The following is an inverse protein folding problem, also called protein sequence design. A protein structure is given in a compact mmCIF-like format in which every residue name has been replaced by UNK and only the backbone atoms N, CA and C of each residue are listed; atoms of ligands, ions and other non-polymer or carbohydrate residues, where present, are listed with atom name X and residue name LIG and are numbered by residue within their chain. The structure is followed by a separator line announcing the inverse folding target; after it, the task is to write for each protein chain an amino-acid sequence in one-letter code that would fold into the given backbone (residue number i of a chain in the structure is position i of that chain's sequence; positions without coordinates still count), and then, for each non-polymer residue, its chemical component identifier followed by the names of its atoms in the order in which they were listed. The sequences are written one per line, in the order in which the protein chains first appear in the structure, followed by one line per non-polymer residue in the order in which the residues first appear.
data_IF_827828768504
#
_entry.id   IF_827828768504
#
_cell.length_a   1.000
_cell.length_b   1.000
_cell.length_c   1.000
_cell.angle_alpha   90.00
_cell.angle_beta   90.00
_cell.angle_gamma   90.00
#
_symmetry.space_group_name_H-M   'P 1'
#
loop_
_entity.id
_entity.type
_entity.pdbx_description
1 polymer ?
#
# COMPACT_ATOMS: atom_id res chain seq x y z
N UNK A 1 -10.05 -16.71 -6.81
CA UNK A 1 -9.57 -16.58 -5.17
C UNK A 1 -10.69 -15.78 -4.02
N UNK A 2 -10.29 -15.90 -3.70
CA UNK A 2 -11.64 -15.92 -2.61
C UNK A 2 -10.99 -14.33 -2.04
N UNK A 3 -11.54 -13.96 -0.95
CA UNK A 3 -11.27 -12.49 -0.44
C UNK A 3 -9.69 -12.88 0.28
N UNK A 4 -9.05 -12.33 -0.11
CA UNK A 4 -7.54 -12.15 0.97
C UNK A 4 -7.89 -11.91 2.24
N UNK A 5 -7.18 -12.84 3.22
CA UNK A 5 -7.42 -12.56 4.94
C UNK A 5 -6.56 -10.89 4.95
N UNK A 6 -5.69 -11.06 4.93
CA UNK A 6 -4.49 -9.73 4.94
C UNK A 6 -4.14 -8.81 3.45
N UNK A 7 -4.38 -7.82 3.83
CA UNK A 7 -4.08 -6.98 2.36
C UNK A 7 -3.05 -5.95 2.97
N UNK A 8 -2.17 -5.71 2.92
CA UNK A 8 -0.28 -4.98 3.22
C UNK A 8 -0.28 -4.44 2.16
N UNK A 9 -0.79 -2.63 2.15
CA UNK A 9 -0.13 -1.59 0.96
C UNK A 9 0.66 -0.74 0.83
N UNK A 10 2.03 -0.58 0.06
CA UNK A 10 2.97 0.50 0.26
C UNK A 10 2.07 1.95 -0.23
N UNK A 11 3.03 3.16 1.07
CA UNK A 11 2.36 4.71 0.44
C UNK A 11 2.39 4.97 -0.86
N UNK A 12 2.86 4.37 -1.51
CA UNK A 12 2.76 4.50 -3.31
C UNK A 12 1.39 4.32 -3.48
N UNK A 13 1.03 2.83 -3.48
CA UNK A 13 0.10 2.17 -3.81
C UNK A 13 -1.14 3.03 -2.83
N UNK A 14 -1.12 3.37 -2.15
CA UNK A 14 -2.26 4.01 -1.38
C UNK A 14 -2.67 5.55 -2.12
N UNK A 15 -1.58 6.48 -2.08
CA UNK A 15 -1.60 7.73 -2.78
C UNK A 15 -2.18 7.15 -4.17
N UNK A 16 -1.61 6.37 -4.90
CA UNK A 16 -2.02 6.52 -6.53
C UNK A 16 -3.68 5.61 -6.17
N UNK A 17 -4.12 5.19 -5.24
CA UNK A 17 -5.48 4.55 -5.41
C UNK A 17 -6.66 5.68 -4.89
N UNK A 18 -5.67 6.76 -4.00
CA UNK A 18 -6.69 7.87 -3.79
C UNK A 18 -6.77 8.82 -4.63
N UNK A 19 -5.75 9.04 -5.50
CA UNK A 19 -5.58 10.02 -6.94
C UNK A 19 -6.45 9.26 -7.94
N UNK A 20 -6.72 7.87 -8.23
CA UNK A 20 -7.54 7.44 -8.91
C UNK A 20 -9.21 7.26 -8.49
N UNK A 21 -9.62 7.72 -7.29
CA UNK A 21 -10.66 7.35 -6.43
C UNK A 21 -11.12 6.39 -6.08
N UNK A 22 -10.03 5.27 -5.77
CA UNK A 22 -10.33 3.98 -5.46
C UNK A 22 -10.00 3.52 -4.08
N UNK A 23 -9.78 4.07 -3.24
CA UNK A 23 -9.50 3.63 -1.82
C UNK A 23 -10.47 2.69 -1.19
N UNK A 24 -11.73 2.69 -2.08
CA UNK A 24 -13.07 2.04 -1.71
C UNK A 24 -12.60 0.35 -2.04
N UNK A 25 -12.16 0.00 -2.65
CA UNK A 25 -12.05 -0.96 -3.14
C UNK A 25 -11.34 -1.93 -2.00
N UNK A 26 -9.99 -1.67 -1.10
CA UNK A 26 -9.39 -2.07 -0.92
C UNK A 26 -10.49 -3.21 0.27
N UNK A 27 -11.35 -2.45 1.26
CA UNK A 27 -12.55 -3.08 2.44
C UNK A 27 -12.95 -4.65 1.18
N UNK A 28 -12.90 -4.21 -0.45
CA UNK A 28 -13.87 -5.04 -0.52
C UNK A 28 -12.89 -6.33 -1.32
N UNK A 29 -11.78 -6.01 -0.93
CA UNK A 29 -10.79 -7.22 -1.25
C UNK A 29 -9.94 -7.90 -0.58
N UNK A 30 -9.31 -7.38 0.59
CA UNK A 30 -9.03 -8.04 1.65
C UNK A 30 -10.19 -7.94 3.02
N UNK A 31 -9.69 -8.48 4.03
CA UNK A 31 -10.81 -8.75 4.66
C UNK A 31 -9.95 -8.01 6.25
N UNK A 32 -8.99 -7.90 5.88
CA UNK A 32 -7.96 -6.55 6.97
C UNK A 32 -7.03 -6.43 6.40
N UNK A 33 -7.01 -4.55 6.41
CA UNK A 33 -5.73 -3.93 6.06
C UNK A 33 -4.77 -3.94 7.17
N UNK A 34 -3.76 -4.30 7.26
CA UNK A 34 -2.42 -4.08 7.69
C UNK A 34 -1.03 -2.67 7.18
N UNK A 35 -1.38 -2.23 7.94
CA UNK A 35 -0.34 -0.85 7.90
C UNK A 35 1.05 -0.98 8.33
N UNK A 36 1.86 -0.80 8.03
CA UNK A 36 3.38 -1.51 8.60
C UNK A 36 3.51 0.48 9.07
N UNK A 37 4.03 0.54 10.12
CA UNK A 37 3.77 1.98 10.90
C UNK A 37 5.14 2.91 9.85
N UNK A 38 6.51 2.58 9.23
CA UNK A 38 6.99 3.13 8.50
C UNK A 38 5.76 3.86 7.06
N UNK A 39 5.10 3.25 6.97
CA UNK A 39 4.09 3.49 6.00
C UNK A 39 3.39 4.72 5.82
N UNK A 40 2.33 4.66 7.39
CA UNK A 40 2.01 5.77 7.59
C UNK A 40 2.59 6.86 8.00
N UNK A 41 4.13 6.42 8.19
CA UNK A 41 4.95 8.24 8.62
C UNK A 41 5.78 8.33 7.04
N UNK A 42 5.59 7.63 6.01
CA UNK A 42 5.88 7.74 4.55
C UNK A 42 4.78 8.66 3.96
N UNK A 43 3.52 8.40 4.33
CA UNK A 43 1.92 9.19 3.98
C UNK A 43 2.57 10.56 5.03
N UNK A 44 2.84 10.45 6.35
CA UNK A 44 2.75 11.33 6.81
C UNK A 44 3.64 12.63 6.06
N UNK A 45 4.66 12.12 5.63
CA UNK A 45 6.00 12.86 4.99
C UNK A 45 5.16 13.58 4.23
N UNK A 46 4.72 13.02 3.19
CA UNK A 46 4.22 13.79 1.91
C UNK A 46 2.99 14.75 1.83
N UNK A 47 3.28 16.12 0.85
CA UNK A 47 2.41 17.18 1.27
C UNK A 47 0.93 16.59 1.50
N UNK A 48 0.70 17.69 2.54
CA UNK A 48 -1.05 17.42 2.88
C UNK A 48 -2.20 17.71 1.46
N UNK A 49 -1.77 17.57 0.79
CA UNK A 49 -2.67 17.38 0.18
C UNK A 49 -2.92 16.26 -0.64
N UNK A 50 -1.72 15.30 -0.43
CA UNK A 50 -1.58 14.06 -1.25
C UNK A 50 -1.90 13.41 0.14
N UNK A 51 -1.63 13.34 1.40
CA UNK A 51 -1.68 12.30 2.33
C UNK A 51 -3.26 12.46 2.98
N UNK A 52 -3.47 13.79 3.31
CA UNK A 52 -4.66 13.94 4.07
C UNK A 52 -5.80 13.24 3.61
N UNK A 53 -6.19 12.94 2.08
CA UNK A 53 -7.22 11.90 1.84
C UNK A 53 -7.13 10.68 2.13
N UNK A 54 -6.16 10.01 2.27
CA UNK A 54 -5.64 8.36 2.31
C UNK A 54 -5.79 8.63 4.02
N UNK A 55 -4.90 9.35 4.66
CA UNK A 55 -5.26 9.04 6.23
C UNK A 55 -6.35 9.34 6.85
N UNK A 56 -7.27 10.49 6.39
CA UNK A 56 -8.69 10.56 6.79
C UNK A 56 -9.62 9.35 5.95
N UNK A 57 -9.05 8.75 4.62
CA UNK A 57 -10.06 7.02 4.60
C UNK A 57 -9.20 6.36 5.94
N UNK A 58 -8.34 5.90 6.23
CA UNK A 58 -7.71 5.36 7.06
C UNK A 58 -8.08 5.15 8.22
N UNK A 59 -8.45 6.82 8.79
CA UNK A 59 -9.11 6.55 10.07
C UNK A 59 -10.36 6.12 10.10
N UNK A 60 -11.27 6.83 8.58
CA UNK A 60 -12.91 5.97 8.93
C UNK A 60 -12.90 4.51 8.81
N UNK A 61 -11.90 3.93 8.28
CA UNK A 61 -12.04 2.29 8.13
C UNK A 61 -12.08 1.63 9.68
N UNK A 62 -11.55 2.53 10.77
CA UNK A 62 -11.71 2.14 12.16
C UNK A 62 -10.81 0.46 12.22
N UNK A 63 -11.69 -0.48 12.81
CA UNK A 63 -10.68 -1.85 13.09
C UNK A 63 -10.75 -2.43 12.13
N UNK A 64 -10.85 -1.92 10.47
CA UNK A 64 -10.50 -2.73 9.60
C UNK A 64 -9.07 -2.79 9.11
N UNK A 65 -8.56 -1.62 9.76
CA UNK A 65 -7.06 -1.16 9.54
C UNK A 65 -6.56 -1.74 10.82
N UNK A 66 -5.33 -2.97 10.72
CA UNK A 66 -4.21 -2.54 11.93
C UNK A 66 -3.02 -2.31 11.34
N UNK A 67 -2.61 -1.55 12.62
CA UNK A 67 -1.17 -0.93 12.11
C UNK A 67 -0.42 -1.69 13.27
N UNK A 68 0.85 -2.20 12.43
CA UNK A 68 1.63 -3.25 12.74
C UNK A 68 3.10 -2.31 13.43
N UNK A 69 3.90 -2.62 14.21
CA UNK A 69 5.16 -1.64 14.31
C UNK A 69 6.31 -2.57 13.73
N UNK A 70 7.38 -1.65 13.64
CA UNK A 70 8.12 -2.74 13.24
C UNK A 70 9.89 -2.31 13.83
N UNK A 71 10.71 -2.67 14.04
CA UNK A 71 11.84 -2.17 15.06
C UNK A 71 12.18 -1.40 14.09
N UNK A 72 12.36 -1.13 12.76
CA UNK A 72 12.64 0.03 11.76
C UNK A 72 11.91 0.98 12.27
N UNK A 73 10.59 0.76 12.31
CA UNK A 73 10.00 1.96 12.73
C UNK A 73 10.23 2.83 13.79
N UNK A 74 10.18 2.06 15.04
CA UNK A 74 10.94 2.15 16.05
C UNK A 74 12.13 3.49 16.60
N UNK A 75 12.91 2.94 15.38
CA UNK A 75 14.17 3.53 15.23
C UNK A 75 14.15 4.41 14.63
N UNK A 76 13.49 4.59 13.69
CA UNK A 76 13.38 5.85 12.70
C UNK A 76 12.55 7.30 13.86
N UNK A 77 10.96 6.73 14.03
CA UNK A 77 10.35 7.54 15.64
C UNK A 77 11.41 8.33 16.43
N UNK A 78 12.54 7.50 16.87
CA UNK A 78 13.73 7.86 17.76
C UNK A 78 14.09 8.90 17.31
N UNK A 79 14.52 8.71 16.02
CA UNK A 79 16.11 8.99 15.29
C UNK A 79 15.27 10.43 14.57
N UNK A 80 14.10 10.74 13.93
CA UNK A 80 13.52 11.62 13.58
C UNK A 80 12.90 12.79 14.59
N UNK A 81 12.76 12.52 16.15
CA UNK A 81 13.31 13.72 17.09
C UNK A 81 14.40 13.91 17.14
N UNK A 82 15.46 13.34 16.63
CA UNK A 82 16.66 14.23 16.88
C UNK A 82 17.36 15.23 15.08
N UNK A 83 16.72 14.54 13.96
CA UNK A 83 17.43 14.68 12.73
C UNK A 83 15.86 14.54 11.74
N UNK A 84 15.41 15.36 12.29
CA UNK A 84 13.96 15.54 11.40
C UNK A 84 13.92 15.29 9.64
N UNK A 85 15.62 16.05 9.36
CA UNK A 85 15.35 15.92 7.69
C UNK A 85 15.63 14.35 7.12
N UNK A 86 16.29 13.71 7.95
CA UNK A 86 16.92 12.04 7.89
C UNK A 86 15.57 11.35 7.46
N UNK A 87 15.89 10.95 6.18
CA UNK A 87 15.07 9.82 6.18
C UNK A 87 15.62 8.57 4.87
N UNK A 88 15.32 7.33 5.45
CA UNK A 88 15.74 6.10 4.89
C UNK A 88 14.96 6.17 3.27
N UNK A 89 15.90 5.94 2.71
CA UNK A 89 15.81 5.30 1.36
C UNK A 89 14.80 4.18 1.27
N UNK A 90 13.64 4.19 0.62
CA UNK A 90 13.05 2.29 0.49
C UNK A 90 12.50 2.48 1.69
N UNK A 91 12.46 2.86 2.91
CA UNK A 91 11.77 3.24 4.43
C UNK A 91 10.67 1.92 4.12
N UNK A 92 9.64 1.72 3.84
CA UNK A 92 8.40 1.39 3.28
C UNK A 92 8.54 -0.17 3.09
N UNK A 93 9.63 -0.39 1.92
CA UNK A 93 10.20 -1.49 1.39
C UNK A 93 10.81 -2.42 2.75
N UNK A 94 11.90 -1.95 3.83
CA UNK A 94 12.39 -2.21 4.50
C UNK A 94 11.40 -2.44 5.67
N UNK A 95 10.38 -1.99 6.10
CA UNK A 95 9.34 -2.48 6.96
C UNK A 95 8.82 -3.26 6.77
N UNK A 96 7.96 -3.22 5.42
CA UNK A 96 7.02 -4.46 4.65
C UNK A 96 8.09 -5.67 4.96
N UNK A 97 9.29 -5.85 4.65
CA UNK A 97 10.77 -7.02 4.24
C UNK A 97 10.68 -7.46 6.17
N UNK A 98 10.69 -6.33 6.95
CA UNK A 98 11.14 -6.86 8.48
C UNK A 98 9.22 -7.46 8.90
N UNK A 99 8.80 -6.89 8.88
CA UNK A 99 7.14 -7.50 9.09
C UNK A 99 7.20 -9.04 8.68
N UNK A 100 7.54 -8.82 7.21
CA UNK A 100 7.10 -10.52 6.72
C UNK A 100 8.24 -11.48 7.13
N UNK A 101 9.21 -10.98 7.40
CA UNK A 101 10.41 -11.47 8.62
C UNK A 101 9.69 -12.08 9.55
N UNK A 102 9.38 -10.88 10.44
CA UNK A 102 9.03 -11.61 11.90
C UNK A 102 7.30 -11.75 12.00
N UNK A 103 6.47 -11.54 11.21
CA UNK A 103 4.68 -11.74 10.61
C UNK A 103 4.72 -13.84 11.50
N UNK A 104 4.36 -14.28 12.29
CA UNK A 104 3.73 -15.61 12.59
C UNK A 104 2.57 -15.51 11.75
N UNK A 105 2.48 -15.95 10.32
CA UNK A 105 1.30 -16.11 9.99
C UNK A 105 0.93 -17.64 10.06
N UNK A 106 -0.30 -18.02 10.64
CA UNK A 106 -1.20 -19.41 10.31
C UNK A 106 -0.86 -19.86 9.39
N UNK A 107 -0.64 -21.24 9.11
CA UNK A 107 -1.16 -22.39 8.04
C UNK A 107 -2.68 -21.71 7.53
N UNK A 108 -2.82 -20.83 6.37
CA UNK A 108 -3.86 -20.82 5.25
C UNK A 108 -4.37 -19.68 5.60
N UNK A 109 -3.50 -18.89 6.21
CA UNK A 109 -3.59 -17.04 5.83
C UNK A 109 -3.00 -16.53 4.09
N UNK A 110 -3.89 -16.10 3.85
CA UNK A 110 -3.56 -15.84 2.23
C UNK A 110 -3.57 -14.07 2.63
N UNK A 111 -2.16 -13.42 2.23
CA UNK A 111 -1.63 -12.38 1.76
C UNK A 111 -1.57 -11.49 0.75
N UNK A 112 -2.03 -10.64 0.62
CA UNK A 112 -1.78 -9.87 -0.44
C UNK A 112 -1.03 -8.30 -0.54
N UNK A 113 0.01 -8.72 -1.13
CA UNK A 113 0.85 -7.01 -1.02
C UNK A 113 0.33 -6.24 -1.84
N UNK A 114 0.13 -5.12 -1.62
CA UNK A 114 0.31 -4.07 -2.82
C UNK A 114 0.88 -3.16 -3.02
N UNK A 115 1.93 -3.09 -4.06
CA UNK A 115 3.06 -2.51 -4.03
C UNK A 115 3.40 -2.00 -5.66
N UNK A 116 3.58 -0.63 -6.02
CA UNK A 116 4.62 -0.89 -7.40
C UNK A 116 6.11 -0.90 -6.99
N UNK A 117 6.55 -1.46 -6.37
CA UNK A 117 7.86 -1.30 -6.36
C UNK A 117 8.33 -3.33 -6.20
N UNK A 118 9.11 -2.88 -7.39
CA UNK A 118 9.60 -4.15 -7.98
C UNK A 118 10.27 -5.62 -6.94
N UNK A 119 11.02 -4.75 -6.24
CA UNK A 119 11.59 -5.49 -4.86
C UNK A 119 10.81 -6.05 -4.00
N UNK A 120 9.37 -6.04 -3.67
CA UNK A 120 8.87 -6.72 -2.64
C UNK A 120 8.29 -7.64 -3.60
N UNK A 121 8.38 -7.63 -4.73
CA UNK A 121 8.16 -9.67 -5.30
C UNK A 121 9.42 -10.04 -4.73
N UNK A 122 10.89 -9.99 -4.98
CA UNK A 122 11.90 -10.43 -4.69
C UNK A 122 12.15 -11.35 -2.67
N UNK A 123 11.35 -10.19 -2.14
CA UNK A 123 11.49 -10.02 -0.71
C UNK A 123 10.20 -11.07 -0.48
N UNK A 124 9.10 -11.26 -0.89
CA UNK A 124 8.20 -11.92 -0.37
C UNK A 124 8.51 -13.71 -0.94
N UNK A 125 8.59 -13.75 -1.91
CA UNK A 125 9.51 -15.41 -2.75
C UNK A 125 10.63 -16.01 -1.89
N UNK A 126 11.14 -14.58 -0.48
CA UNK A 126 12.34 -15.27 0.53
C UNK A 126 11.39 -16.24 1.46
N UNK A 127 10.33 -16.11 1.39
CA UNK A 127 9.78 -16.79 2.90
C UNK A 127 9.41 -17.97 2.59
N UNK A 128 9.59 -18.19 1.58
CA UNK A 128 9.49 -19.89 1.30
C UNK A 128 8.29 -20.10 0.78
N UNK A 129 7.64 -21.29 0.13
CA UNK A 129 6.32 -21.75 -0.68
C UNK A 129 5.16 -22.49 0.34
N UNK A 130 5.59 -22.14 2.00
CA UNK A 130 4.79 -22.55 2.88
C UNK A 130 3.53 -20.91 3.10
N UNK A 131 4.06 -19.69 2.87
CA UNK A 131 3.13 -18.77 3.10
C UNK A 131 2.40 -18.35 1.28
N UNK A 132 1.30 -17.99 1.33
CA UNK A 132 0.36 -17.82 0.39
C UNK A 132 0.24 -16.59 0.55
N UNK A 133 1.70 -15.84 -0.26
CA UNK A 133 1.60 -14.49 -0.31
C UNK A 133 1.25 -13.93 -2.08
N UNK A 134 0.44 -13.59 -2.71
CA UNK A 134 0.31 -12.99 -3.65
C UNK A 134 1.19 -10.84 -3.45
N UNK A 135 2.02 -11.02 -4.78
CA UNK A 135 2.17 -9.38 -4.45
C UNK A 135 1.80 -8.95 -5.99
N UNK A 136 0.98 -7.76 -6.33
CA UNK A 136 0.48 -7.47 -7.01
C UNK A 136 0.72 -5.45 -7.43
N UNK A 137 0.48 -4.85 -8.14
CA UNK A 137 0.17 -3.53 -8.33
C UNK A 137 -1.10 -3.12 -8.50
N UNK A 138 -1.43 -2.08 -8.63
CA UNK A 138 -2.42 -1.44 -8.83
C UNK A 138 -3.04 -1.68 -10.31
N UNK A 139 -2.65 -1.37 -11.36
CA UNK A 139 -3.20 -2.57 -12.46
C UNK A 139 -3.55 -3.80 -12.10
N UNK A 140 -2.96 -4.62 -11.51
CA UNK A 140 -3.32 -6.27 -11.11
C UNK A 140 -4.98 -5.83 -10.24
N UNK A 141 -4.74 -5.30 -9.43
CA UNK A 141 -5.79 -5.09 -8.26
C UNK A 141 -7.07 -4.20 -9.06
N UNK A 142 -6.83 -3.68 -9.87
CA UNK A 142 -8.16 -3.04 -10.77
C UNK A 142 -8.45 -4.33 -12.05
N UNK A 143 -7.73 -5.07 -12.81
CA UNK A 143 -8.20 -5.88 -13.29
C UNK A 143 -8.66 -7.34 -12.06
N UNK A 144 -8.23 -7.65 -10.96
CA UNK A 144 -8.97 -8.40 -10.21
C UNK A 144 -10.41 -7.59 -9.80
N UNK A 145 -10.33 -6.47 -9.66
CA UNK A 145 -11.90 -5.92 -9.12
C UNK A 145 -12.73 -5.65 -10.80
N UNK A 146 -12.18 -5.47 -11.43
CA UNK A 146 -12.45 -5.51 -12.91
C UNK A 146 -13.52 -7.09 -12.90
N UNK A 147 -12.65 -8.28 -12.70
CA UNK A 147 -13.18 -9.36 -12.79
C UNK A 147 -13.96 -10.06 -12.09
N UNK A 148 -14.18 -8.90 -10.81
CA UNK A 148 -15.32 -9.01 -9.56
C UNK A 148 -16.68 -8.45 -9.79
N UNK A 149 -16.64 -7.69 -11.27
CA UNK A 149 -17.54 -6.65 -10.80
C UNK A 149 -17.20 -5.07 -9.95
N UNK A 150 -16.86 -5.00 -9.44
CA UNK A 150 -16.50 -3.94 -8.69
C UNK A 150 -15.92 -2.46 -9.29
N UNK A 151 -15.59 -2.91 -10.23
CA UNK A 151 -15.33 -1.53 -11.34
C UNK A 151 -15.81 -1.70 -12.58
N UNK A 152 -15.91 -0.88 -13.77
CA UNK A 152 -16.58 -1.12 -14.94
C UNK A 152 -15.36 -1.66 -15.21
N UNK A 153 -14.39 -0.91 -15.66
CA UNK A 153 -12.97 -1.55 -16.57
C UNK A 153 -11.54 -0.65 -15.64
N UNK A 154 -10.63 -1.11 -15.78
CA UNK A 154 -9.61 -0.76 -15.19
C UNK A 154 -9.28 -0.24 -15.98
N UNK A 155 -8.95 -0.36 -17.40
CA UNK A 155 -8.27 0.41 -18.58
C UNK A 155 -8.83 1.72 -18.61
N UNK A 156 -9.86 1.84 -18.50
CA UNK A 156 -10.80 3.76 -18.29
C UNK A 156 -10.04 4.28 -17.14
N UNK A 157 -10.14 4.02 -16.04
CA UNK A 157 -9.47 4.64 -14.86
C UNK A 157 -7.94 4.58 -14.87
N UNK A 158 -7.27 3.90 -15.28
CA UNK A 158 -6.01 3.75 -15.55
C UNK A 158 -5.49 5.39 -16.75
N UNK A 159 -6.12 4.90 -17.98
CA UNK A 159 -6.07 5.84 -18.91
C UNK A 159 -6.36 7.52 -18.41
N UNK A 160 -7.83 7.56 -17.74
CA UNK A 160 -7.94 8.69 -17.64
C UNK A 160 -7.30 9.73 -16.32
N UNK A 161 -6.44 8.81 -15.90
CA UNK A 161 -5.40 9.36 -14.96
C UNK A 161 -4.10 9.95 -15.88
N UNK A 162 -3.63 9.14 -16.60
CA UNK A 162 -2.52 9.24 -17.89
C UNK A 162 -2.99 10.82 -18.48
N UNK A 163 -4.00 10.34 -18.88
CA UNK A 163 -4.31 12.12 -20.03
C UNK A 163 -4.29 13.62 -18.76
N UNK A 164 -5.01 13.32 -17.39
CA UNK A 164 -4.78 14.32 -16.56
C UNK A 164 -3.88 14.87 -16.27
N UNK A 165 -2.62 13.83 -15.81
CA UNK A 165 -0.91 14.57 -15.93
C UNK A 165 -0.60 15.09 -17.31
N UNK A 166 -0.69 14.44 -18.51
CA UNK A 166 -0.40 15.12 -19.54
C UNK A 166 -0.94 16.28 -19.83
N UNK A 167 -2.33 16.70 -19.83
CA UNK A 167 -2.94 17.89 -19.66
C UNK A 167 -2.04 19.22 -18.83
N UNK A 168 -1.84 18.49 -17.65
CA UNK A 168 -1.22 19.94 -16.58
C UNK A 168 -0.02 20.23 -16.93
N UNK A 169 1.13 19.42 -17.46
CA UNK A 169 2.00 19.80 -18.07
C UNK A 169 1.99 20.44 -19.33
N UNK A 170 1.15 20.71 -20.16
CA UNK A 170 1.06 21.38 -20.70
C UNK A 170 0.90 22.71 -20.73
N UNK A 171 0.39 23.08 -19.53
CA UNK A 171 0.11 24.34 -18.97
C UNK A 171 0.68 25.30 -18.60
N UNK A 172 1.74 24.36 -17.82
CA UNK A 172 3.15 25.47 -17.63
C UNK A 172 4.15 25.41 -18.46
N UNK A 173 3.88 25.33 -19.28
CA UNK A 173 5.07 25.05 -21.14
C UNK A 173 4.63 26.65 -21.56
#
# INVERSE_FOLDING_TARGET
MNHPDLLLPDAGSLLLLSELGQLALLPLIGRQLVLVDLVRMDLMRRSPKLADPVLGWLKAQGERVRVDTTSSGEMLRRLWTYEPEYWPLDSGLIAIAEWLANATLEADIELLILTETPRLHEVAGMRGPDADIDVIGISGLLKLAEARGLVTSAAAILGGHILRHQRTRRRRS
#
